data_IF_863949534470
#
_entry.id   IF_863949534470
#
_cell.length_a   1.000
_cell.length_b   1.000
_cell.length_c   1.000
_cell.angle_alpha   90.00
_cell.angle_beta   90.00
_cell.angle_gamma   90.00
#
_symmetry.space_group_name_H-M   'P 1'
#
loop_
_entity.id
_entity.type
_entity.pdbx_description
1 polymer ?
#
# COMPACT_ATOMS: atom_id res chain seq x y z
N UNK A 1 -45.20 -3.19 -1.17
CA UNK A 1 -44.33 -2.48 -0.89
C UNK A 1 -43.32 -3.33 -0.89
N UNK A 2 -42.03 -3.60 -1.16
CA UNK A 2 -40.59 -4.14 -1.34
C UNK A 2 -40.13 -3.32 0.02
N UNK A 3 -39.35 -3.75 1.30
CA UNK A 3 -38.64 -2.94 1.93
C UNK A 3 -37.20 -3.56 1.32
N UNK A 4 -36.63 -2.65 0.88
CA UNK A 4 -35.36 -2.53 0.22
C UNK A 4 -34.33 -3.19 1.89
N UNK A 5 -33.81 -3.81 1.63
CA UNK A 5 -32.76 -4.88 2.59
C UNK A 5 -31.47 -3.78 3.15
N UNK A 6 -31.72 -3.31 4.41
CA UNK A 6 -30.48 -2.57 5.08
C UNK A 6 -29.74 -3.62 5.26
N UNK A 7 -29.09 -4.60 4.53
CA UNK A 7 -27.88 -5.32 4.66
C UNK A 7 -26.66 -5.68 4.14
N UNK A 8 -26.55 -4.42 3.22
CA UNK A 8 -25.37 -3.64 2.63
C UNK A 8 -24.44 -3.06 3.23
N UNK A 9 -24.51 -2.44 4.25
CA UNK A 9 -23.92 -1.82 5.09
C UNK A 9 -22.42 -2.37 5.63
N UNK A 10 -23.25 -3.97 6.63
CA UNK A 10 -22.03 -4.37 7.38
C UNK A 10 -21.04 -5.27 5.98
N UNK A 11 -20.87 -5.39 5.33
CA UNK A 11 -19.55 -6.09 4.38
C UNK A 11 -19.12 -4.96 3.45
N UNK A 12 -19.27 -3.76 3.86
CA UNK A 12 -18.08 -3.04 3.10
C UNK A 12 -16.64 -2.50 3.95
N UNK A 13 -17.22 -2.20 4.91
CA UNK A 13 -16.47 -2.23 5.99
C UNK A 13 -15.66 -3.27 6.67
N UNK A 14 -15.21 -4.27 6.15
CA UNK A 14 -14.34 -5.36 6.36
C UNK A 14 -13.67 -5.50 5.72
N UNK A 15 -13.63 -4.97 4.03
CA UNK A 15 -12.98 -4.80 3.30
C UNK A 15 -11.80 -3.25 3.22
N UNK A 16 -12.22 -2.76 4.04
CA UNK A 16 -11.88 -1.14 3.84
C UNK A 16 -10.27 -1.23 3.88
N UNK A 17 -9.72 -0.67 3.19
CA UNK A 17 -8.08 -0.37 3.69
C UNK A 17 -7.73 1.13 3.93
N UNK A 18 -7.54 1.41 5.05
CA UNK A 18 -7.03 2.81 5.47
C UNK A 18 -5.49 2.92 5.16
N UNK A 19 -5.19 3.84 4.74
CA UNK A 19 -3.49 3.88 4.35
C UNK A 19 -3.41 5.80 4.81
N UNK A 20 -2.38 6.38 5.48
CA UNK A 20 -2.32 7.37 6.13
C UNK A 20 -1.13 7.71 5.73
N UNK A 21 -0.45 8.91 4.99
CA UNK A 21 0.40 8.89 3.84
C UNK A 21 1.37 10.36 4.97
N UNK A 22 0.36 11.13 5.86
CA UNK A 22 0.98 11.97 6.21
C UNK A 22 1.57 12.27 7.25
N UNK A 23 2.95 11.95 7.32
CA UNK A 23 3.81 11.89 8.99
C UNK A 23 4.26 10.38 8.60
N UNK A 24 3.67 10.11 10.04
CA UNK A 24 4.39 8.49 10.11
C UNK A 24 3.27 7.30 9.15
N UNK A 25 4.23 6.96 7.80
CA UNK A 25 3.38 6.45 6.72
C UNK A 25 3.08 4.69 7.98
N UNK A 26 1.41 4.90 7.47
CA UNK A 26 0.25 3.57 8.11
C UNK A 26 -0.32 3.00 7.22
N UNK A 27 -0.65 1.66 7.17
CA UNK A 27 -1.62 0.81 6.89
C UNK A 27 -2.80 0.27 7.87
N UNK A 28 -3.91 0.79 7.77
CA UNK A 28 -5.10 -0.35 8.97
C UNK A 28 -5.74 -1.26 7.90
N UNK A 29 -6.08 -1.82 8.40
CA UNK A 29 -7.73 -2.95 7.79
C UNK A 29 -8.29 -3.38 8.96
N UNK A 30 -9.38 -2.67 9.03
CA UNK A 30 -10.32 -1.73 10.36
C UNK A 30 -9.37 -1.79 11.52
N UNK A 31 -9.09 -2.41 12.58
CA UNK A 31 -8.52 -1.96 13.80
C UNK A 31 -7.08 -2.68 13.59
N UNK A 32 -6.60 -3.23 12.57
CA UNK A 32 -5.35 -3.85 12.62
C UNK A 32 -4.31 -2.80 11.75
N UNK A 33 -2.93 -2.36 12.88
CA UNK A 33 -1.94 -1.75 11.75
C UNK A 33 -1.26 -2.67 11.39
N UNK A 34 -1.28 -2.95 10.22
CA UNK A 34 -0.50 -3.61 8.97
C UNK A 34 1.12 -3.76 8.57
N UNK A 35 1.26 -2.07 9.03
CA UNK A 35 3.00 -1.55 8.93
C UNK A 35 3.01 -1.61 9.94
N UNK A 36 3.16 -1.94 10.79
CA UNK A 36 3.61 -2.06 12.64
C UNK A 36 5.30 -2.71 12.91
N UNK A 37 5.43 -3.66 11.24
CA UNK A 37 6.84 -4.09 11.60
C UNK A 37 8.14 -3.54 10.52
N UNK A 38 7.77 -2.48 10.80
CA UNK A 38 8.77 -1.64 9.50
C UNK A 38 10.43 -1.83 9.97
N UNK A 39 10.81 -2.48 10.52
CA UNK A 39 11.99 -2.41 10.80
C UNK A 39 13.07 -3.47 10.04
N UNK A 40 11.92 -4.91 9.30
CA UNK A 40 12.48 -6.22 8.13
C UNK A 40 11.98 -5.78 7.47
N UNK A 41 11.27 -4.63 6.70
CA UNK A 41 10.92 -4.22 5.49
C UNK A 41 10.82 -3.44 5.19
N UNK A 42 11.40 -2.42 5.44
CA UNK A 42 11.71 -0.83 4.61
C UNK A 42 11.92 -0.52 3.39
N UNK A 43 12.65 -2.02 2.24
CA UNK A 43 12.58 -1.68 1.08
C UNK A 43 11.19 -1.84 0.20
N UNK A 44 10.11 -2.42 0.99
CA UNK A 44 9.42 -3.26 0.58
C UNK A 44 7.96 -1.97 0.83
N UNK A 45 8.44 -1.28 1.78
CA UNK A 45 7.29 -0.03 2.35
C UNK A 45 7.82 1.08 1.57
N UNK A 46 9.29 1.38 0.98
CA UNK A 46 9.56 2.10 0.23
C UNK A 46 9.22 1.85 -1.48
N UNK A 47 9.32 1.02 -1.54
CA UNK A 47 8.07 0.27 -3.23
C UNK A 47 7.15 -0.04 -2.97
N UNK A 48 6.27 0.10 -2.16
CA UNK A 48 4.75 0.10 -1.95
C UNK A 48 4.27 2.12 -2.12
N UNK A 49 5.22 3.06 -0.82
CA UNK A 49 5.04 4.21 -0.80
C UNK A 49 5.30 4.57 -2.79
N UNK A 50 6.47 4.57 -3.37
CA UNK A 50 6.35 4.38 -4.49
C UNK A 50 4.89 3.98 -5.53
N UNK A 51 4.85 2.74 -5.39
CA UNK A 51 3.87 2.36 -6.31
C UNK A 51 2.15 2.81 -6.28
N UNK A 52 1.70 3.13 -4.59
CA UNK A 52 0.81 4.01 -4.15
C UNK A 52 1.46 5.78 -4.91
N UNK A 53 2.12 5.97 -5.03
CA UNK A 53 2.30 7.86 -5.50
C UNK A 53 1.81 7.57 -7.24
N UNK A 54 2.14 6.50 -7.61
CA UNK A 54 2.56 6.54 -9.24
C UNK A 54 1.14 5.66 -9.59
N UNK A 55 -0.66 5.30 -8.73
CA UNK A 55 -1.45 4.63 -9.05
C UNK A 55 -2.24 4.76 -10.10
N UNK A 56 -2.23 3.42 -10.85
CA UNK A 56 -2.84 3.95 -12.09
C UNK A 56 -1.91 3.87 -13.11
N UNK A 57 -0.65 4.15 -13.25
CA UNK A 57 0.38 4.38 -14.14
C UNK A 57 1.15 3.21 -14.18
N UNK A 58 1.51 2.63 -15.40
CA UNK A 58 2.53 1.10 -15.70
C UNK A 58 3.82 1.80 -15.26
N UNK A 59 4.24 1.01 -14.40
CA UNK A 59 5.86 1.56 -13.75
C UNK A 59 6.69 0.32 -14.26
N UNK A 60 7.71 0.71 -14.89
CA UNK A 60 8.55 -0.52 -14.90
C UNK A 60 9.17 -1.02 -13.76
N UNK A 61 9.93 -2.03 -13.46
CA UNK A 61 10.76 -2.24 -12.49
C UNK A 61 11.89 -1.91 -12.44
N UNK A 62 12.75 -1.14 -13.77
CA UNK A 62 14.21 -0.67 -13.41
C UNK A 62 14.16 0.94 -13.10
N UNK A 63 12.88 1.70 -13.85
CA UNK A 63 12.57 2.74 -13.02
C UNK A 63 12.18 2.94 -11.93
N UNK A 64 11.55 1.82 -11.46
CA UNK A 64 11.49 2.12 -9.42
C UNK A 64 12.41 1.62 -9.01
N UNK A 65 13.44 0.66 -9.79
CA UNK A 65 14.68 0.70 -8.85
C UNK A 65 15.83 1.76 -8.92
N UNK A 66 16.09 2.37 -10.05
CA UNK A 66 16.90 3.48 -10.40
C UNK A 66 15.72 4.59 -9.42
N UNK A 67 15.00 5.07 -9.30
CA UNK A 67 14.52 5.95 -8.26
C UNK A 67 14.52 6.00 -6.62
N UNK A 68 14.36 4.32 -6.36
CA UNK A 68 13.97 4.48 -4.72
C UNK A 68 15.71 4.17 -4.30
N UNK A 69 16.23 3.18 -4.86
CA UNK A 69 18.07 3.22 -5.11
C UNK A 69 18.98 3.11 -6.08
N UNK A 70 19.36 4.65 -6.34
CA UNK A 70 20.14 4.28 -7.48
C UNK A 70 21.46 4.32 -7.21
N UNK A 71 21.98 3.89 -5.83
CA UNK A 71 23.23 3.78 -5.60
C UNK A 71 23.63 2.28 -5.72
N UNK A 72 22.65 1.54 -6.19
CA UNK A 72 22.62 -0.34 -6.09
C UNK A 72 23.07 -1.06 -7.50
N UNK A 73 24.25 -1.24 -7.88
CA UNK A 73 24.46 -2.34 -8.72
C UNK A 73 23.71 -3.01 -8.81
N UNK A 74 22.49 -3.27 -9.29
CA UNK A 74 21.64 -4.87 -9.43
C UNK A 74 22.39 -5.28 -10.49
N UNK A 75 23.33 -6.26 -10.68
CA UNK A 75 24.15 -7.38 -11.39
C UNK A 75 23.08 -8.19 -11.85
N UNK A 76 22.38 -8.37 -13.13
CA UNK A 76 21.49 -9.45 -13.16
C UNK A 76 22.43 -11.16 -12.73
N UNK A 77 22.25 -12.21 -11.98
CA UNK A 77 22.64 -13.21 -11.78
C UNK A 77 23.12 -14.23 -13.03
#
# INVERSE_FOLDING_TARGET
>A
MKAYSANNLGKKDKERLEIYTLGRFMLKKKDKLLSGAISRSYRLWELFKYLLTYRGKGVLPEIALEKLWPEQDYVDP
#
